data_IF_668660589848
#
_entry.id   IF_668660589848
#
_cell.length_a   1.000
_cell.length_b   1.000
_cell.length_c   1.000
_cell.angle_alpha   90.00
_cell.angle_beta   90.00
_cell.angle_gamma   90.00
#
_symmetry.space_group_name_H-M   'P 1'
#
loop_
_entity.id
_entity.type
_entity.pdbx_description
1 polymer ?
#
# COMPACT_ATOMS: atom_id res chain seq x y z
N UNK A 1 -19.46 2.81 1.48
CA UNK A 1 -18.25 1.46 1.14
C UNK A 1 -17.48 1.49 1.65
N UNK A 2 -16.12 1.03 2.18
CA UNK A 2 -14.65 1.48 1.83
C UNK A 2 -13.95 0.50 1.36
N UNK A 3 -12.68 1.09 1.06
CA UNK A 3 -11.41 0.15 0.62
C UNK A 3 -10.37 0.72 1.64
N UNK A 4 -9.89 -0.37 2.29
CA UNK A 4 -8.90 -0.46 3.07
C UNK A 4 -7.73 -1.08 2.35
N UNK A 5 -6.84 -0.17 2.55
CA UNK A 5 -5.11 -0.34 1.33
C UNK A 5 -4.24 -0.22 2.72
N UNK A 6 -4.02 -1.34 2.71
CA UNK A 6 -3.20 -2.45 3.49
C UNK A 6 -1.10 -2.35 2.80
N UNK A 7 -0.45 -1.81 3.24
CA UNK A 7 1.26 -2.36 2.85
C UNK A 7 1.32 -3.70 3.78
N UNK A 8 2.08 -4.65 2.71
CA UNK A 8 1.87 -5.91 3.11
C UNK A 8 3.00 -5.69 4.53
N UNK A 9 2.83 -6.68 5.61
CA UNK A 9 3.69 -6.63 6.61
C UNK A 9 5.22 -7.20 6.40
N UNK A 10 5.98 -7.10 7.70
CA UNK A 10 7.29 -7.18 7.88
C UNK A 10 7.82 -8.82 6.93
N UNK A 11 8.99 -8.93 5.79
CA UNK A 11 9.12 -10.04 5.11
C UNK A 11 10.28 -10.30 5.83
N UNK A 12 10.74 -11.51 5.39
CA UNK A 12 11.90 -11.91 6.13
C UNK A 12 13.20 -11.46 5.42
N UNK A 13 14.28 -11.49 6.21
CA UNK A 13 15.28 -10.46 5.47
C UNK A 13 16.57 -11.18 5.67
N UNK A 14 17.50 -11.32 4.55
CA UNK A 14 19.45 -11.60 4.93
C UNK A 14 18.74 -13.43 3.88
N UNK A 15 17.34 -14.00 3.42
CA UNK A 15 17.08 -15.01 2.81
C UNK A 15 17.83 -14.83 1.39
N UNK A 16 18.01 -15.93 0.21
CA UNK A 16 18.26 -15.58 -0.95
C UNK A 16 16.95 -15.58 -2.12
N UNK A 17 15.86 -15.66 -1.52
CA UNK A 17 14.36 -15.51 -1.73
C UNK A 17 14.29 -14.68 -2.70
N UNK A 18 14.38 -14.57 -4.01
CA UNK A 18 13.81 -13.14 -4.66
C UNK A 18 12.27 -12.38 -4.20
N UNK A 19 11.16 -13.38 -3.82
CA UNK A 19 10.49 -13.03 -3.17
C UNK A 19 9.94 -13.89 -2.08
N UNK A 20 10.69 -13.38 -0.91
CA UNK A 20 10.55 -13.61 0.54
C UNK A 20 8.84 -13.29 1.26
N UNK A 21 8.83 -14.75 1.80
CA UNK A 21 7.46 -14.29 2.77
C UNK A 21 7.62 -13.23 4.06
N UNK A 22 6.56 -13.61 5.26
CA UNK A 22 6.43 -13.00 6.30
C UNK A 22 7.40 -13.73 6.99
N UNK A 23 8.62 -12.84 7.58
CA UNK A 23 8.86 -13.01 9.41
C UNK A 23 8.00 -13.24 9.97
N UNK A 24 8.62 -13.96 11.19
CA UNK A 24 7.65 -14.54 12.61
C UNK A 24 6.71 -13.05 12.93
N UNK A 25 7.94 -12.29 13.30
CA UNK A 25 7.50 -10.86 13.30
C UNK A 25 6.39 -10.21 13.18
N UNK A 26 6.56 -10.01 11.19
CA UNK A 26 5.12 -9.82 10.25
C UNK A 26 4.15 -10.70 10.32
N UNK A 27 4.21 -11.75 10.57
CA UNK A 27 2.72 -12.24 11.24
C UNK A 27 2.46 -12.48 12.10
N UNK A 28 3.03 -12.02 13.67
CA UNK A 28 2.34 -11.55 14.27
C UNK A 28 1.74 -9.76 14.34
N UNK A 29 2.74 -8.87 13.40
CA UNK A 29 2.23 -7.79 13.48
C UNK A 29 0.65 -8.02 12.36
N UNK A 30 0.82 -8.22 10.92
CA UNK A 30 -0.60 -8.55 10.65
C UNK A 30 -1.82 -9.25 11.76
N UNK A 31 -1.54 -10.07 12.10
CA UNK A 31 -2.82 -10.54 13.17
C UNK A 31 -2.97 -9.59 13.82
N UNK A 32 -2.37 -8.82 14.36
CA UNK A 32 -2.32 -7.44 15.37
C UNK A 32 -2.88 -6.36 14.37
N UNK A 33 -3.12 -6.67 13.22
CA UNK A 33 -3.38 -5.11 12.59
C UNK A 33 -4.66 -5.82 12.20
N UNK A 34 -5.41 -6.58 11.96
CA UNK A 34 -6.23 -7.25 11.56
C UNK A 34 -8.02 -7.20 12.94
N UNK A 35 -6.95 -7.54 14.17
CA UNK A 35 -7.79 -7.36 15.12
C UNK A 35 -8.57 -5.43 15.10
N UNK A 36 -8.31 -4.86 14.54
CA UNK A 36 -9.19 -3.68 14.08
C UNK A 36 -9.92 -4.03 13.86
N UNK A 37 -11.28 -3.11 14.46
CA UNK A 37 -12.73 -2.91 14.10
C UNK A 37 -13.02 -2.71 12.65
N UNK A 38 -12.33 -1.88 11.60
CA UNK A 38 -12.66 -1.98 10.27
C UNK A 38 -12.09 -2.49 9.39
N UNK A 39 -11.61 -3.73 9.67
CA UNK A 39 -11.56 -4.95 9.31
C UNK A 39 -12.77 -5.93 9.27
N UNK A 40 -13.30 -5.87 10.43
CA UNK A 40 -14.83 -6.80 10.66
C UNK A 40 -15.80 -6.88 9.20
N UNK A 41 -16.09 -5.89 8.80
CA UNK A 41 -17.09 -5.68 7.29
C UNK A 41 -16.72 -5.66 6.26
N UNK A 42 -14.91 -6.35 5.97
CA UNK A 42 -14.59 -7.13 4.59
C UNK A 42 -15.40 -8.13 4.03
N UNK A 43 -15.64 -7.73 3.22
CA UNK A 43 -16.25 -9.17 2.47
C UNK A 43 -15.07 -9.69 1.10
N UNK A 44 -14.39 -8.94 0.71
CA UNK A 44 -13.36 -9.25 -0.96
C UNK A 44 -12.06 -8.79 -0.35
N UNK A 45 -11.35 -9.68 -0.54
CA UNK A 45 -9.70 -9.24 0.07
C UNK A 45 -8.79 -9.97 -1.60
N UNK A 46 -8.43 -8.39 -2.26
CA UNK A 46 -7.75 -8.67 -2.83
C UNK A 46 -5.91 -8.37 -2.76
N UNK A 47 -5.13 -9.34 -3.44
CA UNK A 47 -3.52 -9.32 -2.82
C UNK A 47 -2.77 -8.97 -4.42
N UNK A 48 -1.98 -8.14 -4.13
CA UNK A 48 -0.39 -8.74 -5.19
C UNK A 48 -0.01 -9.76 -4.66
N UNK A 49 0.50 -10.25 -6.27
CA UNK A 49 0.95 -11.31 -5.89
C UNK A 49 2.38 -11.91 -5.63
N UNK A 50 3.12 -10.89 -5.26
CA UNK A 50 4.28 -11.25 -3.75
C UNK A 50 3.82 -11.80 -2.74
N UNK A 51 4.84 -13.23 -2.33
CA UNK A 51 4.30 -13.66 -1.18
C UNK A 51 4.15 -13.35 0.10
N UNK A 52 4.92 -12.03 0.49
CA UNK A 52 4.55 -11.32 1.45
C UNK A 52 3.19 -10.27 1.87
N UNK A 53 2.81 -10.09 0.52
CA UNK A 53 1.77 -9.09 0.45
C UNK A 53 0.65 -10.28 0.82
N UNK A 54 0.71 -11.78 -0.41
CA UNK A 54 -0.48 -12.22 -0.10
C UNK A 54 -0.23 -13.10 1.53
N UNK A 55 0.50 -13.80 2.06
CA UNK A 55 0.77 -14.67 2.95
C UNK A 55 -0.45 -13.06 4.62
N UNK A 56 0.45 -11.80 3.86
CA UNK A 56 -0.48 -11.04 4.98
C UNK A 56 -2.38 -11.01 4.97
N UNK A 57 -2.46 -10.86 3.41
CA UNK A 57 -3.76 -10.95 3.35
C UNK A 57 -4.69 -11.93 3.96
N UNK A 58 -4.01 -13.11 3.72
CA UNK A 58 -4.85 -14.81 4.18
C UNK A 58 -4.68 -14.53 5.48
N UNK A 59 -4.11 -14.04 6.06
CA UNK A 59 -4.08 -13.88 8.20
C UNK A 59 -5.85 -12.86 8.11
N UNK A 60 -6.27 -12.55 7.21
CA UNK A 60 -7.83 -11.45 7.70
C UNK A 60 -8.80 -13.27 7.57
N UNK A 61 -8.33 -14.60 6.84
CA UNK A 61 -9.15 -15.92 7.06
C UNK A 61 -10.27 -15.88 5.91
N UNK A 62 -10.73 -14.86 4.85
CA UNK A 62 -11.32 -15.11 3.49
C UNK A 62 -10.30 -15.22 2.45
N UNK A 63 -10.85 -15.95 1.45
CA UNK A 63 -10.23 -16.60 0.12
C UNK A 63 -9.63 -14.96 -0.65
N UNK A 64 -8.71 -14.94 -1.02
CA UNK A 64 -8.00 -13.64 -1.41
C UNK A 64 -7.83 -14.39 -2.86
N UNK A 65 -8.15 -13.01 -3.67
CA UNK A 65 -7.72 -12.71 -5.45
C UNK A 65 -6.71 -12.23 -5.07
N UNK A 66 -5.55 -12.92 -6.41
CA UNK A 66 -4.00 -12.40 -6.79
C UNK A 66 -4.54 -11.77 -7.55
N UNK A 67 -3.94 -9.95 -7.91
CA UNK A 67 -4.30 -9.43 -9.09
C UNK A 67 -2.83 -8.59 -8.88
N UNK A 68 -1.99 -8.88 -10.17
CA UNK A 68 -0.47 -8.45 -10.55
C UNK A 68 -0.61 -6.43 -10.56
N UNK A 69 -1.61 -6.09 -10.92
CA UNK A 69 -2.13 -4.84 -11.13
C UNK A 69 -1.56 -3.99 -9.66
N UNK A 70 -1.61 -5.24 -8.47
CA UNK A 70 -1.20 -4.43 -6.91
C UNK A 70 0.00 -4.70 -6.78
N UNK A 71 0.93 -5.37 -7.49
CA UNK A 71 2.78 -5.14 -7.42
C UNK A 71 3.15 -3.97 -7.07
N UNK A 72 4.18 -4.08 -6.48
CA UNK A 72 5.02 -2.86 -6.50
C UNK A 72 5.45 -2.54 -7.24
N UNK A 73 6.07 -1.11 -7.41
CA UNK A 73 6.61 -0.43 -8.79
C UNK A 73 7.78 -1.06 -8.45
N UNK A 74 7.73 -1.63 -10.37
CA UNK A 74 9.19 -1.97 -10.71
C UNK A 74 10.12 -0.79 -10.77
N UNK A 75 10.94 -0.74 -10.29
CA UNK A 75 11.63 0.41 -9.67
C UNK A 75 13.01 0.21 -11.22
N UNK A 76 12.93 -0.53 -11.83
CA UNK A 76 14.13 -1.10 -13.17
C UNK A 76 15.66 -0.31 -12.55
N UNK A 77 16.27 -0.13 -13.82
CA UNK A 77 18.03 0.12 -13.31
C UNK A 77 18.25 1.10 -12.80
N UNK A 78 19.33 1.43 -11.62
CA UNK A 78 19.00 2.16 -10.89
C UNK A 78 20.45 2.57 -10.64
N UNK A 79 21.28 2.07 -11.53
CA UNK A 79 22.94 2.14 -11.80
C UNK A 79 23.41 3.95 -12.03
N UNK A 80 23.55 4.10 -10.93
CA UNK A 80 24.31 5.59 -10.90
C UNK A 80 23.38 6.56 -10.64
N UNK A 81 22.60 6.12 -10.01
CA UNK A 81 21.09 6.86 -9.12
C UNK A 81 21.67 7.12 -7.99
N UNK A 82 21.90 8.36 -7.32
CA UNK A 82 22.37 8.96 -5.41
C UNK A 82 20.22 8.39 -5.00
N UNK A 83 20.26 8.80 -3.87
CA UNK A 83 19.01 9.20 -3.04
C UNK A 83 17.93 10.23 -3.57
N UNK A 84 18.29 10.89 -4.29
CA UNK A 84 17.48 12.16 -4.98
C UNK A 84 16.40 11.19 -6.02
N UNK A 85 16.74 10.20 -6.43
CA UNK A 85 15.85 9.83 -7.36
C UNK A 85 14.75 9.39 -6.86
N UNK A 86 14.71 8.99 -5.30
CA UNK A 86 13.44 8.34 -4.61
C UNK A 86 12.23 9.18 -4.34
N UNK A 87 12.78 10.69 -4.08
CA UNK A 87 12.37 11.66 -3.88
C UNK A 87 11.80 12.08 -5.31
N UNK A 88 12.41 12.16 -6.57
CA UNK A 88 11.77 12.82 -7.67
C UNK A 88 10.86 11.82 -8.31
N UNK A 89 10.61 10.63 -8.27
CA UNK A 89 9.54 9.74 -8.97
C UNK A 89 7.84 10.49 -8.08
N UNK A 90 8.26 10.91 -6.40
CA UNK A 90 6.90 12.10 -5.88
C UNK A 90 6.13 13.06 -6.70
N UNK A 91 7.81 13.27 -6.86
CA UNK A 91 7.54 15.13 -7.79
C UNK A 91 7.28 15.19 -9.25
N UNK A 92 7.97 14.20 -10.10
CA UNK A 92 7.63 13.76 -11.33
C UNK A 92 7.19 12.86 -11.68
N UNK A 93 5.35 12.77 -12.05
CA UNK A 93 5.03 11.28 -11.73
C UNK A 93 5.26 10.50 -12.96
N UNK A 94 6.10 10.85 -13.81
CA UNK A 94 6.16 10.71 -15.44
C UNK A 94 7.72 10.05 -15.26
N UNK A 95 8.54 10.25 -14.39
CA UNK A 95 9.74 9.97 -13.99
C UNK A 95 10.00 8.39 -13.94
N UNK A 96 10.99 7.51 -14.73
CA UNK A 96 10.75 6.07 -14.75
C UNK A 96 12.52 5.85 -15.00
N UNK A 97 12.89 4.90 -14.09
CA UNK A 97 14.66 4.63 -14.68
C UNK A 97 14.13 3.68 -15.81
N UNK A 98 15.24 3.21 -16.91
CA UNK A 98 15.33 2.22 -17.85
C UNK A 98 14.86 0.79 -17.10
N UNK A 99 13.55 0.31 -17.76
CA UNK A 99 13.18 -0.73 -17.37
C UNK A 99 12.25 -1.18 -16.52
N UNK A 100 11.86 0.42 -15.54
CA UNK A 100 11.23 0.45 -14.20
C UNK A 100 9.86 1.21 -15.01
N UNK A 101 9.29 1.37 -13.44
CA UNK A 101 7.50 2.27 -14.00
C UNK A 101 7.67 3.49 -13.50
N UNK A 102 6.78 4.77 -14.07
CA UNK A 102 6.79 5.84 -13.63
C UNK A 102 5.24 5.26 -12.74
N UNK A 103 5.57 6.56 -11.26
CA UNK A 103 3.60 6.55 -10.66
C UNK A 103 3.39 6.10 -11.19
N UNK A 104 2.79 7.92 -12.53
CA UNK A 104 1.63 7.57 -13.58
C UNK A 104 0.85 6.21 -13.84
N UNK A 105 2.16 5.37 -14.33
CA UNK A 105 2.08 3.88 -14.89
C UNK A 105 1.17 3.22 -13.64
N UNK A 106 2.08 3.27 -12.41
CA UNK A 106 1.59 2.42 -11.42
C UNK A 106 -0.04 3.17 -10.87
N UNK A 107 -0.27 3.96 -10.97
CA UNK A 107 -1.38 4.36 -10.19
C UNK A 107 -2.61 4.09 -11.22
N UNK A 108 -2.44 4.14 -12.29
CA UNK A 108 -3.03 3.04 -13.70
C UNK A 108 -3.58 1.99 -13.62
N UNK A 109 -3.01 1.37 -13.06
CA UNK A 109 -3.10 -0.10 -13.20
C UNK A 109 -3.38 -0.41 -12.00
N UNK A 110 -3.76 0.25 -10.58
CA UNK A 110 -3.71 0.46 -9.32
C UNK A 110 -4.86 0.70 -9.44
N UNK A 111 -5.27 1.68 -9.99
CA UNK A 111 -6.79 2.37 -9.96
C UNK A 111 -7.64 1.65 -11.45
N UNK A 112 -7.21 1.29 -12.48
CA UNK A 112 -8.08 0.08 -13.05
C UNK A 112 -8.65 -1.46 -11.81
N UNK A 113 -7.26 -1.68 -11.58
CA UNK A 113 -7.69 -2.69 -10.54
C UNK A 113 -8.97 -2.53 -9.64
N UNK A 114 -8.06 -1.22 -8.62
CA UNK A 114 -9.35 -0.73 -7.82
C UNK A 114 -10.70 -0.53 -8.44
N UNK A 115 -11.26 -0.10 -9.91
CA UNK A 115 -12.23 0.23 -9.79
C UNK A 115 -13.12 -1.26 -10.36
N UNK A 116 -12.77 -2.04 -10.81
CA UNK A 116 -12.94 -3.89 -10.92
C UNK A 116 -13.64 -4.27 -9.88
N UNK A 117 -12.81 -3.94 -8.73
CA UNK A 117 -13.08 -4.46 -6.96
C UNK A 117 -14.45 -3.42 -6.80
N UNK A 118 -14.37 -2.60 -7.00
CA UNK A 118 -15.72 -1.80 -7.04
C UNK A 118 -16.72 -2.08 -7.32
N UNK A 119 -16.68 -2.49 -8.44
CA UNK A 119 -17.91 -2.89 -9.57
C UNK A 119 -18.42 -4.46 -9.13
N UNK A 120 -17.25 -5.15 -8.68
CA UNK A 120 -17.78 -6.16 -7.99
C UNK A 120 -17.89 -6.60 -6.41
N UNK A 121 -18.24 -4.88 -5.54
CA UNK A 121 -18.34 -5.13 -3.88
C UNK A 121 -19.74 -4.96 -3.90
N UNK A 122 -20.59 -5.83 -3.04
CA UNK A 122 -21.96 -5.90 -2.62
C UNK A 122 -21.83 -4.49 -1.64
N UNK A 123 -23.23 -4.08 -1.92
CA UNK A 123 -23.43 -2.62 -1.28
C UNK A 123 -23.42 -2.89 0.25
N UNK A 124 -22.99 -2.00 0.88
CA UNK A 124 -22.23 -2.21 2.63
C UNK A 124 -21.19 -3.08 3.02
N UNK A 125 -20.59 -3.34 2.00
CA UNK A 125 -19.58 -4.05 2.27
C UNK A 125 -18.51 -3.30 2.25
N UNK A 126 -17.14 -3.99 2.44
CA UNK A 126 -15.85 -3.24 2.35
C UNK A 126 -14.62 -4.29 1.32
N UNK A 127 -14.16 -3.99 1.43
CA UNK A 127 -12.84 -4.82 0.28
C UNK A 127 -11.08 -4.38 1.00
N UNK A 128 -10.37 -5.38 1.36
CA UNK A 128 -9.44 -4.87 1.26
C UNK A 128 -8.32 -5.49 0.43
N UNK A 129 -7.34 -4.62 0.20
CA UNK A 129 -6.31 -4.46 -0.65
C UNK A 129 -4.99 -4.49 0.33
N UNK A 130 -4.60 -5.87 -0.39
CA UNK A 130 -3.00 -5.70 0.16
C UNK A 130 -1.96 -5.49 -1.10
N UNK A 131 -1.18 -4.50 -0.70
CA UNK A 131 -0.24 -3.81 -1.83
C UNK A 131 1.36 -3.28 -1.67
N UNK A 132 1.82 -2.61 -1.45
CA UNK A 132 3.19 -1.86 -1.10
C UNK A 132 3.36 -0.74 -1.16
N UNK A 133 4.67 -0.29 -0.62
CA UNK A 133 4.77 0.92 0.02
C UNK A 133 4.52 2.30 -1.47
N UNK A 134 4.99 2.13 -2.34
CA UNK A 134 5.00 3.19 -3.49
C UNK A 134 4.15 2.88 -4.50
N UNK A 135 3.50 1.74 -4.70
CA UNK A 135 2.51 1.41 -5.25
C UNK A 135 0.80 2.18 -4.74
N UNK A 136 1.02 1.87 -3.15
CA UNK A 136 -0.16 2.65 -2.39
C UNK A 136 0.09 4.14 -2.42
N UNK A 137 0.89 4.65 -2.31
CA UNK A 137 1.38 5.90 -2.56
C UNK A 137 1.27 7.10 -3.77
N UNK A 138 1.51 5.95 -4.80
CA UNK A 138 1.48 6.41 -6.51
C UNK A 138 -0.43 6.67 -6.90
N UNK A 139 -0.95 5.27 -6.11
CA UNK A 139 -2.51 5.59 -6.53
C UNK A 139 -3.20 6.61 -5.44
N UNK A 140 -3.00 6.85 -3.91
CA UNK A 140 -2.80 8.30 -2.88
C UNK A 140 -3.13 9.72 -3.84
N UNK A 141 -2.04 9.78 -4.62
CA UNK A 141 -1.29 10.41 -5.50
C UNK A 141 -2.62 11.06 -6.52
N UNK A 142 -3.34 10.41 -6.28
CA UNK A 142 -4.96 10.96 -7.55
C UNK A 142 -6.00 12.01 -6.81
N UNK A 143 -5.67 12.17 -5.22
CA UNK A 143 -6.37 12.38 -4.24
C UNK A 143 -5.76 13.02 -3.13
N UNK A 144 -4.47 12.69 -2.86
CA UNK A 144 -3.26 13.06 -1.36
C UNK A 144 -2.27 13.85 -2.62
N UNK A 145 -2.25 15.20 -1.33
CA UNK A 145 -0.52 15.51 -1.55
C UNK A 145 -0.02 14.26 -1.14
N UNK A 146 1.17 13.90 -1.77
CA UNK A 146 1.92 13.12 -1.33
C UNK A 146 3.57 13.87 -1.59
N UNK A 147 4.19 14.48 -0.42
CA UNK A 147 5.91 15.34 -0.57
C UNK A 147 6.88 14.35 0.27
N UNK A 148 7.70 14.29 -0.03
CA UNK A 148 9.09 13.46 0.14
C UNK A 148 9.76 14.76 1.33
N UNK A 149 9.12 14.29 2.49
CA UNK A 149 9.94 15.31 3.86
C UNK A 149 11.37 15.00 4.08
N UNK A 150 11.81 13.89 3.74
CA UNK A 150 13.75 13.77 4.01
C UNK A 150 14.00 12.23 2.96
N UNK A 151 14.73 12.21 1.83
CA UNK A 151 14.73 11.47 1.24
C UNK A 151 15.90 10.27 1.42
N UNK A 152 16.73 10.92 2.22
CA UNK A 152 17.23 9.73 3.09
C UNK A 152 17.06 8.81 3.72
N UNK A 153 16.10 9.09 4.63
CA UNK A 153 15.28 8.53 5.51
C UNK A 153 13.97 7.89 5.01
N UNK A 154 13.55 8.08 3.58
CA UNK A 154 12.19 8.07 3.05
C UNK A 154 11.07 7.93 4.04
N UNK A 155 10.76 9.23 4.15
CA UNK A 155 10.34 10.29 4.87
C UNK A 155 8.91 10.73 4.30
N UNK A 156 7.93 10.61 4.16
CA UNK A 156 6.48 11.32 3.38
C UNK A 156 5.81 11.62 3.99
N UNK A 157 5.29 12.61 3.41
CA UNK A 157 3.83 13.32 4.39
C UNK A 157 2.78 13.11 3.46
N UNK A 158 1.57 12.71 3.76
CA UNK A 158 0.47 12.62 2.53
C UNK A 158 -0.46 13.28 3.69
N UNK A 159 -1.56 14.39 2.50
CA UNK A 159 -2.59 14.97 3.41
C UNK A 159 -3.91 15.17 2.82
N UNK A 160 -5.11 14.68 2.72
CA UNK A 160 -6.39 14.49 2.35
C UNK A 160 -6.92 16.07 2.54
N UNK A 161 -7.90 16.86 1.44
CA UNK A 161 -8.33 18.07 2.03
C UNK A 161 -7.85 18.79 3.02
N UNK A 162 -6.13 18.66 3.76
CA UNK A 162 -5.70 19.96 4.31
C UNK A 162 -5.58 19.03 5.65
N UNK A 163 -5.68 17.52 5.56
CA UNK A 163 -5.67 17.12 6.71
C UNK A 163 -4.22 16.37 6.72
N UNK A 164 -3.82 15.73 7.42
CA UNK A 164 -2.09 15.10 7.62
C UNK A 164 -2.55 13.89 7.83
N UNK A 165 -2.73 12.81 6.90
CA UNK A 165 -2.47 11.64 7.02
C UNK A 165 -1.64 10.72 7.67
N UNK A 166 -0.62 11.07 7.21
CA UNK A 166 1.11 10.71 7.60
C UNK A 166 2.11 11.81 7.67
N UNK A 167 2.87 11.76 8.57
CA UNK A 167 4.14 12.62 8.65
C UNK A 167 5.17 11.73 9.08
N UNK A 168 6.06 10.85 8.04
CA UNK A 168 6.93 10.04 8.44
C UNK A 168 7.20 8.88 7.94
N UNK A 169 7.49 7.72 8.33
CA UNK A 169 7.78 6.28 7.50
C UNK A 169 6.03 5.77 7.33
N UNK A 170 5.92 5.16 5.92
CA UNK A 170 4.97 4.39 5.83
C UNK A 170 5.07 2.88 5.95
N UNK A 171 5.00 2.54 7.60
CA UNK A 171 5.78 1.30 7.58
C UNK A 171 5.30 0.10 7.67
N UNK A 172 5.34 -0.72 7.47
CA UNK A 172 4.64 -2.52 7.31
C UNK A 172 3.68 -2.50 7.94
N UNK A 173 2.53 -3.40 7.68
CA UNK A 173 1.16 -3.48 8.04
C UNK A 173 0.36 -1.98 8.25
N UNK A 174 1.17 -0.67 7.88
CA UNK A 174 0.27 0.11 8.28
C UNK A 174 -0.58 0.18 6.27
N UNK A 175 -1.53 0.88 6.98
CA UNK A 175 -2.40 1.23 5.83
C UNK A 175 -3.54 2.36 5.85
N UNK A 176 -4.59 2.53 4.83
CA UNK A 176 -5.35 3.86 4.80
C UNK A 176 -6.85 3.09 5.01
N UNK A 177 -8.02 3.84 5.09
CA UNK A 177 -9.80 3.37 4.82
C UNK A 177 -9.91 4.42 3.84
N UNK A 178 -10.41 4.03 2.78
CA UNK A 178 -11.08 5.24 1.87
C UNK A 178 -12.22 4.29 2.16
N UNK A 179 -13.07 5.97 2.23
CA UNK A 179 -14.62 5.77 2.60
C UNK A 179 -14.91 6.36 0.87
N UNK A 180 -15.71 5.45 0.04
CA UNK A 180 -15.97 5.79 -1.40
C UNK A 180 -17.06 6.24 -1.27
N UNK A 181 -17.78 7.13 -2.53
CA UNK A 181 -18.68 7.80 -2.84
C UNK A 181 -18.48 8.11 -4.31
N UNK A 182 -19.51 7.54 -4.97
CA UNK A 182 -19.32 8.17 -6.75
C UNK A 182 -17.75 7.43 -6.89
N UNK A 183 -17.15 6.60 -6.68
CA UNK A 183 -15.78 5.88 -6.99
C UNK A 183 -14.68 6.71 -6.95
N UNK A 184 -14.83 7.72 -5.74
CA UNK A 184 -14.03 8.79 -5.29
C UNK A 184 -14.17 8.77 -4.00
N UNK A 185 -12.73 9.09 -3.25
CA UNK A 185 -12.48 8.90 -2.12
C UNK A 185 -12.95 10.30 -0.96
N UNK A 186 -14.40 10.26 -0.33
CA UNK A 186 -15.11 11.24 0.62
C UNK A 186 -14.40 11.68 1.82
N UNK A 187 -13.49 10.63 2.46
CA UNK A 187 -13.02 10.54 3.51
C UNK A 187 -11.94 8.84 3.55
N UNK A 188 -10.55 9.73 3.79
CA UNK A 188 -9.45 9.23 4.32
C UNK A 188 -9.00 8.82 5.81
N UNK A 189 -9.02 7.94 6.43
CA UNK A 189 -8.56 7.57 7.63
C UNK A 189 -7.21 6.39 7.63
N UNK A 190 -6.32 6.81 9.11
CA UNK A 190 -5.48 5.94 8.51
C UNK A 190 -5.67 4.69 9.82
N UNK A 191 -4.69 3.50 9.32
CA UNK A 191 -4.92 2.25 9.80
C UNK A 191 -2.94 2.12 10.19
N UNK A 192 -2.68 1.91 11.96
CA UNK A 192 -1.51 1.89 12.04
C UNK A 192 -1.48 0.63 12.57
N UNK A 193 -0.58 -0.21 12.25
CA UNK A 193 -0.27 -1.17 13.26
C UNK A 193 0.39 -0.36 14.94
N UNK A 194 0.67 -0.83 15.47
CA UNK A 194 0.90 -0.54 17.11
C UNK A 194 2.27 -0.66 16.62
N UNK A 195 3.17 0.05 16.89
CA UNK A 195 4.77 0.57 17.03
C UNK A 195 4.88 -0.49 18.31
N UNK A 196 5.87 -1.10 17.95
CA UNK A 196 6.87 -1.77 18.89
C UNK A 196 7.20 -0.57 19.72
N UNK A 197 6.82 -0.81 21.11
CA UNK A 197 7.81 0.33 22.28
C UNK A 197 9.12 0.19 21.89
N UNK A 198 9.75 1.09 21.97
CA UNK A 198 11.46 1.78 22.19
C UNK A 198 11.62 0.39 23.23
N UNK A 199 12.54 -0.38 22.68
CA UNK A 199 13.55 -1.20 23.46
C UNK A 199 14.25 -0.81 24.44
#
# INVERSE_FOLDING_TARGET
MAILLLRHSIPERGGSSPDPGLSAEGLQRAAAVFQNDAFRTVSLVWSSPSLRALQTAQLLGLPVRQDTRLAERRTGDTTGQDASFWKRQYEDPDFKNPDGESFREVSARMADCIHELLDSLPEGQNALVVSHAAAICSYLQRFCTVEVTDAAQKLRRITFQGEVLLDGHFWEADGFVLHIENRRPVLIRTIFAAKKAPA
#
